data_IF_926141221615
#
_entry.id   IF_926141221615
#
_cell.length_a   1.000
_cell.length_b   1.000
_cell.length_c   1.000
_cell.angle_alpha   90.00
_cell.angle_beta   90.00
_cell.angle_gamma   90.00
#
_symmetry.space_group_name_H-M   'P 1'
#
loop_
_entity.id
_entity.type
_entity.pdbx_description
1 polymer ?
#
# COMPACT_ATOMS: atom_id res chain seq x y z
N UNK A 1 -31.23 11.08 0.24
CA UNK A 1 -30.73 11.84 -1.33
C UNK A 1 -29.54 12.51 -0.71
N UNK A 2 -28.21 11.90 -1.36
CA UNK A 2 -27.12 12.09 -0.03
C UNK A 2 -25.73 11.52 -1.06
N UNK A 3 -25.40 12.20 -2.11
CA UNK A 3 -24.65 11.51 -2.53
C UNK A 3 -23.36 12.56 -2.37
N UNK A 4 -22.46 11.94 -1.63
CA UNK A 4 -20.87 12.89 -1.25
C UNK A 4 -19.81 12.02 -2.28
N UNK A 5 -19.74 12.93 -2.85
CA UNK A 5 -18.50 13.07 -4.40
C UNK A 5 -17.34 12.78 -3.44
N UNK A 6 -16.80 11.92 -4.03
CA UNK A 6 -15.56 11.21 -4.00
C UNK A 6 -14.24 11.72 -5.64
N UNK A 7 -15.24 12.45 -6.33
CA UNK A 7 -14.32 12.42 -7.07
C UNK A 7 -13.82 14.27 -7.47
N UNK A 8 -12.21 13.84 -7.05
CA UNK A 8 -11.17 15.19 -7.31
C UNK A 8 -10.37 15.17 -6.22
N UNK A 9 -9.24 15.56 -6.23
CA UNK A 9 -8.16 16.09 -5.99
C UNK A 9 -7.13 14.72 -5.50
N UNK A 10 -6.45 14.34 -5.91
CA UNK A 10 -5.06 14.02 -5.80
C UNK A 10 -4.14 14.36 -6.82
N UNK A 11 -4.97 15.28 -8.40
CA UNK A 11 -3.55 15.94 -9.50
C UNK A 11 -3.54 16.87 -9.35
N UNK A 12 -3.40 17.75 -7.45
CA UNK A 12 -3.13 19.12 -7.83
C UNK A 12 -1.82 19.40 -6.77
N UNK A 13 -0.50 19.02 -6.67
CA UNK A 13 0.79 19.44 -6.22
C UNK A 13 1.56 19.56 -6.87
N UNK A 14 1.75 20.00 -8.11
CA UNK A 14 2.75 20.06 -8.99
C UNK A 14 2.51 21.86 -9.74
N UNK A 15 3.60 22.29 -9.45
CA UNK A 15 4.21 23.61 -10.24
C UNK A 15 3.38 25.20 -9.63
N UNK A 16 4.14 25.78 -8.98
CA UNK A 16 4.25 27.35 -9.27
C UNK A 16 5.77 27.83 -8.93
N UNK A 17 7.06 27.19 -10.54
CA UNK A 17 7.56 28.00 -10.66
C UNK A 17 7.98 27.38 -12.62
N UNK A 18 7.79 28.69 -12.93
CA UNK A 18 8.94 28.63 -14.58
C UNK A 18 9.85 28.84 -14.21
N UNK A 19 10.86 28.06 -14.44
CA UNK A 19 11.95 28.83 -15.19
C UNK A 19 13.41 27.98 -14.91
N UNK A 20 12.87 26.57 -16.71
CA UNK A 20 14.52 26.02 -17.37
C UNK A 20 13.80 24.74 -18.08
N UNK A 21 13.87 25.16 -19.48
CA UNK A 21 13.06 23.51 -19.96
C UNK A 21 14.45 22.74 -20.25
N UNK A 22 14.91 21.91 -19.93
CA UNK A 22 15.37 20.51 -19.64
C UNK A 22 13.76 19.60 -19.94
N UNK A 23 13.86 18.81 -20.84
CA UNK A 23 13.25 17.58 -21.47
C UNK A 23 12.40 16.95 -19.95
N UNK A 24 11.38 17.14 -19.41
CA UNK A 24 10.75 16.75 -18.71
C UNK A 24 10.40 15.37 -19.12
N UNK A 25 11.23 14.12 -18.97
CA UNK A 25 10.71 12.66 -19.05
C UNK A 25 9.53 12.48 -17.65
N UNK A 26 7.69 12.69 -18.32
CA UNK A 26 7.28 12.41 -17.61
C UNK A 26 7.95 10.81 -16.90
N UNK A 27 8.68 10.97 -15.62
CA UNK A 27 8.50 9.53 -15.08
C UNK A 27 6.85 9.09 -14.77
N UNK A 28 6.74 7.65 -15.46
CA UNK A 28 5.61 7.46 -15.05
C UNK A 28 5.81 6.87 -13.38
N UNK A 29 4.36 6.82 -12.84
CA UNK A 29 3.76 6.93 -11.78
C UNK A 29 5.05 5.42 -11.10
N UNK A 30 5.64 5.24 -10.30
CA UNK A 30 6.47 4.11 -9.92
C UNK A 30 5.21 2.99 -10.09
N UNK A 31 5.28 2.18 -10.41
CA UNK A 31 4.79 0.23 -10.78
C UNK A 31 5.05 -0.61 -10.33
N UNK A 32 4.95 -1.48 -9.68
CA UNK A 32 5.44 -3.09 -9.12
C UNK A 32 4.91 -3.92 -10.70
N UNK A 33 5.80 -4.22 -11.07
CA UNK A 33 4.93 -5.36 -12.33
C UNK A 33 5.14 -6.39 -11.53
N UNK A 34 3.85 -7.49 -11.26
CA UNK A 34 3.61 -9.12 -11.03
C UNK A 34 2.61 -9.43 -11.76
N UNK A 35 2.77 -10.26 -10.96
CA UNK A 35 1.64 -11.54 -12.04
C UNK A 35 1.22 -12.64 -11.13
N UNK A 36 0.04 -13.34 -11.71
CA UNK A 36 -0.74 -14.15 -10.85
C UNK A 36 0.44 -15.37 -9.94
N UNK A 37 0.36 -15.50 -8.51
CA UNK A 37 1.20 -16.65 -8.08
C UNK A 37 2.46 -15.95 -7.89
N UNK A 38 2.81 -14.73 -8.62
CA UNK A 38 4.28 -14.29 -8.22
C UNK A 38 4.47 -13.88 -6.86
N UNK A 39 5.30 -14.54 -5.77
CA UNK A 39 5.05 -13.77 -4.50
C UNK A 39 6.58 -12.43 -4.76
N UNK A 40 6.27 -11.74 -4.26
CA UNK A 40 6.93 -10.25 -4.66
C UNK A 40 7.27 -9.76 -2.58
N UNK A 41 8.76 -9.55 -2.32
CA UNK A 41 8.96 -9.42 -0.82
C UNK A 41 9.06 -7.71 -1.11
N UNK A 42 8.77 -7.06 0.17
CA UNK A 42 9.15 -5.65 0.17
C UNK A 42 10.28 -5.29 0.67
N UNK A 43 11.01 -4.85 0.79
CA UNK A 43 12.44 -4.45 0.85
C UNK A 43 13.24 -4.86 -0.25
N UNK A 44 14.88 -4.63 0.43
CA UNK A 44 15.20 -3.93 -0.76
C UNK A 44 16.18 -5.59 -1.55
N UNK A 45 15.82 -6.84 -1.30
CA UNK A 45 16.05 -8.01 -1.30
C UNK A 45 15.05 -8.01 -2.81
N UNK A 46 13.71 -7.46 -2.80
CA UNK A 46 13.13 -7.33 -4.54
C UNK A 46 12.79 -6.24 -5.03
N UNK A 47 11.90 -5.64 -3.85
CA UNK A 47 10.92 -4.85 -4.51
C UNK A 47 11.71 -3.27 -4.52
N UNK A 48 12.61 -2.82 -3.85
CA UNK A 48 13.28 -1.56 -3.56
C UNK A 48 12.23 -0.82 -2.90
N UNK A 49 12.38 -0.32 -3.94
CA UNK A 49 11.38 1.09 -4.07
C UNK A 49 10.11 1.10 -4.93
N UNK A 50 10.16 -0.08 -6.08
CA UNK A 50 9.39 -0.40 -6.87
C UNK A 50 7.83 -0.28 -6.33
N UNK A 51 6.84 0.07 -7.10
CA UNK A 51 5.64 0.70 -7.15
C UNK A 51 4.75 1.73 -5.44
N UNK A 52 6.19 1.53 -4.45
CA UNK A 52 6.35 2.35 -3.26
C UNK A 52 5.36 3.69 -3.91
N UNK A 53 4.66 4.00 -3.23
CA UNK A 53 3.99 5.54 -4.02
C UNK A 53 4.07 6.74 -2.90
N UNK A 54 3.25 6.31 -1.55
CA UNK A 54 4.18 7.31 -0.65
C UNK A 54 3.57 6.29 0.50
N UNK A 55 4.04 7.12 1.93
CA UNK A 55 3.84 6.62 3.03
C UNK A 55 4.25 5.40 3.66
N UNK A 56 5.60 4.68 3.07
CA UNK A 56 6.57 3.89 3.32
C UNK A 56 7.62 4.55 4.11
N UNK A 57 8.20 3.65 4.65
CA UNK A 57 9.60 4.10 5.32
C UNK A 57 10.77 3.71 4.52
N UNK A 58 11.39 4.19 4.90
CA UNK A 58 12.85 3.54 3.86
C UNK A 58 13.00 1.88 3.55
N UNK A 59 12.92 1.12 2.94
CA UNK A 59 13.25 -0.56 2.60
C UNK A 59 14.26 -0.75 3.86
N UNK A 60 14.14 -2.02 3.97
CA UNK A 60 14.94 -2.71 4.96
C UNK A 60 14.79 -4.22 4.09
N UNK A 61 15.91 -5.09 4.33
CA UNK A 61 16.51 -6.03 3.50
C UNK A 61 15.08 -6.53 2.88
N UNK A 62 14.45 -7.52 3.79
CA UNK A 62 12.91 -7.80 3.36
C UNK A 62 12.14 -7.86 4.05
N UNK A 63 11.97 -6.63 4.21
CA UNK A 63 10.84 -6.03 4.55
C UNK A 63 10.61 -4.25 4.96
N UNK A 64 9.40 -3.64 4.62
CA UNK A 64 9.37 -2.23 4.62
C UNK A 64 8.16 -2.04 5.43
N UNK A 65 8.24 -0.68 6.53
CA UNK A 65 7.55 -0.08 7.20
C UNK A 65 6.52 0.66 6.66
N UNK A 66 5.01 1.17 6.85
CA UNK A 66 4.55 1.93 6.69
C UNK A 66 5.05 3.37 7.59
N UNK A 67 5.08 4.32 7.02
CA UNK A 67 5.74 5.88 7.56
C UNK A 67 4.44 7.17 7.71
N UNK A 68 3.69 7.02 8.80
CA UNK A 68 2.02 7.85 8.57
C UNK A 68 0.74 6.93 8.48
N UNK A 69 0.14 7.19 8.57
CA UNK A 69 -1.42 6.26 8.61
C UNK A 69 -2.26 6.29 7.14
N UNK A 70 -1.28 6.53 6.16
CA UNK A 70 -1.97 5.75 4.60
C UNK A 70 -0.72 5.28 3.41
N UNK A 71 -0.02 4.17 3.90
CA UNK A 71 0.91 4.04 3.09
C UNK A 71 -0.18 2.99 1.35
N UNK A 72 0.85 3.54 0.15
CA UNK A 72 0.26 3.29 -0.89
C UNK A 72 1.24 3.04 -1.80
N UNK A 73 0.96 1.57 -2.58
CA UNK A 73 1.50 0.94 -3.33
C UNK A 73 0.77 0.81 -4.89
N UNK A 74 0.92 0.87 -5.70
CA UNK A 74 0.63 0.89 -7.48
C UNK A 74 1.58 -0.28 -8.05
N UNK A 75 0.36 -1.56 -8.59
CA UNK A 75 0.88 -2.73 -9.30
C UNK A 75 0.64 -3.08 -10.01
N UNK A 76 1.50 -3.13 -11.16
CA UNK A 76 1.04 -3.41 -12.57
C UNK A 76 0.95 -5.24 -12.74
N UNK A 77 -0.25 -6.07 -13.75
CA UNK A 77 -0.34 -7.11 -13.64
C UNK A 77 -0.76 -7.60 -15.21
N UNK A 78 -1.72 -8.29 -15.76
CA UNK A 78 -2.22 -8.74 -16.36
C UNK A 78 -3.37 -9.19 -15.95
N UNK A 79 -4.80 -8.25 -16.57
CA UNK A 79 -5.67 -8.77 -15.67
C UNK A 79 -6.29 -9.79 -15.61
N UNK A 80 -6.61 -10.67 -14.60
CA UNK A 80 -7.04 -12.10 -14.53
C UNK A 80 -8.64 -11.96 -14.71
N UNK A 81 -9.04 -13.44 -15.62
CA UNK A 81 -10.31 -13.89 -15.63
C UNK A 81 -11.56 -13.96 -15.00
N UNK A 82 -10.73 -14.60 -13.70
CA UNK A 82 -11.83 -14.73 -12.84
C UNK A 82 -11.02 -13.48 -11.68
N UNK A 83 -12.27 -14.11 -10.54
CA UNK A 83 -12.10 -13.33 -9.20
C UNK A 83 -10.72 -13.86 -8.64
N UNK A 84 -9.76 -13.27 -8.13
CA UNK A 84 -8.55 -13.15 -7.35
C UNK A 84 -8.59 -12.79 -5.76
N UNK A 85 -7.51 -13.38 -5.45
CA UNK A 85 -6.95 -12.82 -3.85
C UNK A 85 -5.73 -11.91 -3.79
N UNK A 86 -5.26 -10.56 -3.46
CA UNK A 86 -4.96 -10.26 -2.77
C UNK A 86 -4.44 -10.37 -1.55
N UNK A 87 -2.94 -11.17 -1.38
CA UNK A 87 -2.57 -11.84 -0.23
C UNK A 87 -1.28 -10.98 0.59
N UNK A 88 -1.06 -10.46 1.68
CA UNK A 88 -0.15 -9.71 1.81
C UNK A 88 -0.02 -10.11 3.65
N UNK A 89 1.53 -10.46 3.80
CA UNK A 89 2.13 -10.81 5.21
C UNK A 89 2.71 -9.92 5.67
N UNK A 90 2.74 -9.91 7.03
CA UNK A 90 3.57 -8.51 7.82
C UNK A 90 3.20 -9.29 9.34
N UNK A 91 3.97 -7.82 10.08
CA UNK A 91 3.53 -7.84 11.68
C UNK A 91 2.79 -6.57 12.29
N UNK A 92 1.76 -6.23 13.07
CA UNK A 92 1.48 -4.96 13.35
C UNK A 92 2.63 -4.54 14.39
N UNK A 93 2.78 -3.31 14.43
CA UNK A 93 3.16 -2.43 15.44
C UNK A 93 2.32 -2.46 16.63
N UNK A 94 2.69 -3.24 17.75
CA UNK A 94 1.55 -3.19 18.79
C UNK A 94 2.90 -3.17 20.16
N UNK A 95 2.30 -2.88 21.55
CA UNK A 95 2.53 -2.58 22.12
C UNK A 95 1.64 -2.83 23.83
N UNK A 96 1.98 -2.62 24.84
CA UNK A 96 1.10 -2.45 26.35
C UNK A 96 0.54 -0.87 26.01
N UNK A 97 1.15 0.14 25.27
CA UNK A 97 0.49 1.69 24.56
C UNK A 97 -0.25 1.55 23.92
N UNK A 98 0.38 1.10 22.37
CA UNK A 98 -0.95 0.77 21.30
C UNK A 98 -1.12 -0.80 20.96
N UNK A 99 -1.51 -1.39 21.68
CA UNK A 99 -2.64 -2.58 21.79
C UNK A 99 -3.03 -3.14 20.56
N UNK A 100 -3.31 -2.74 19.79
CA UNK A 100 -3.77 -2.75 18.55
C UNK A 100 -3.84 -1.88 17.24
N UNK A 101 -3.78 -2.29 16.07
CA UNK A 101 -3.41 -1.65 14.96
C UNK A 101 -4.84 -2.18 14.08
N UNK A 102 -5.30 -1.00 13.31
CA UNK A 102 -6.21 -0.91 12.61
C UNK A 102 -6.18 -0.88 11.06
N UNK A 103 -6.40 -1.66 9.84
CA UNK A 103 -6.10 -1.86 8.72
C UNK A 103 -7.11 -1.60 7.83
N UNK A 104 -7.66 -0.76 6.94
CA UNK A 104 -8.48 -1.13 5.52
C UNK A 104 -7.93 -0.76 4.93
N UNK A 105 -7.88 -2.01 3.83
CA UNK A 105 -7.36 -2.14 2.59
C UNK A 105 -8.16 -1.31 1.74
N UNK A 106 -7.60 -0.37 0.33
CA UNK A 106 -8.67 0.22 -0.82
C UNK A 106 -8.04 -0.40 -1.77
N UNK A 107 -8.53 -0.40 -2.76
CA UNK A 107 -8.07 -0.96 -4.72
C UNK A 107 -9.01 0.22 -5.46
N UNK A 108 -7.82 1.18 -5.88
CA UNK A 108 -8.45 2.06 -6.82
C UNK A 108 -9.39 2.88 -6.65
N UNK A 109 -9.79 3.10 -5.27
CA UNK A 109 -10.61 3.81 -4.11
C UNK A 109 -11.92 2.93 -3.38
N UNK A 110 -11.18 2.14 -3.77
CA UNK A 110 -13.04 0.79 -3.49
C UNK A 110 -12.60 -0.06 -2.24
N UNK A 111 -13.31 -0.10 -0.95
CA UNK A 111 -12.82 -0.56 -0.19
C UNK A 111 -12.54 -2.35 -0.42
N UNK A 112 -11.70 -3.05 0.52
CA UNK A 112 -10.98 -4.22 -0.18
C UNK A 112 -11.06 -5.42 0.84
N UNK A 113 -10.99 -4.56 2.19
CA UNK A 113 -11.33 -5.03 3.53
C UNK A 113 -10.78 -4.12 5.21
N UNK A 114 -10.81 -5.28 6.00
CA UNK A 114 -10.18 -4.41 6.88
C UNK A 114 -9.94 -5.11 8.06
N UNK A 115 -8.81 -5.11 8.86
CA UNK A 115 -8.09 -5.73 9.59
C UNK A 115 -8.47 -5.37 11.72
N UNK A 116 -8.56 -6.16 12.07
CA UNK A 116 -7.98 -5.39 13.55
C UNK A 116 -7.13 -6.26 14.09
N UNK A 117 -5.61 -5.93 14.24
CA UNK A 117 -4.66 -6.69 14.92
C UNK A 117 -4.25 -6.66 16.36
N UNK A 118 -3.70 -7.33 17.08
CA UNK A 118 -3.32 -7.40 18.48
C UNK A 118 -2.46 -7.90 19.05
N UNK A 119 -2.12 -9.04 18.12
CA UNK A 119 -0.73 -9.74 18.58
C UNK A 119 0.64 -9.17 17.55
N UNK A 120 1.59 -9.02 18.17
CA UNK A 120 2.71 -9.11 17.25
C UNK A 120 3.45 -10.14 16.81
N UNK A 121 2.46 -11.36 16.24
CA UNK A 121 2.89 -12.26 15.55
C UNK A 121 2.38 -11.77 14.28
N UNK A 122 3.39 -12.42 13.23
CA UNK A 122 2.92 -12.39 11.79
C UNK A 122 1.29 -12.71 11.76
N UNK A 123 0.66 -11.77 10.56
CA UNK A 123 -0.40 -11.67 10.32
C UNK A 123 -0.81 -11.69 8.85
N UNK A 124 -1.75 -12.58 7.93
CA UNK A 124 -1.75 -12.70 6.78
C UNK A 124 -3.11 -11.86 6.54
N UNK A 125 -3.17 -10.77 5.48
CA UNK A 125 -4.23 -10.38 5.20
C UNK A 125 -4.83 -10.01 3.75
N UNK A 126 -6.14 -10.95 3.66
CA UNK A 126 -6.30 -11.69 2.12
C UNK A 126 -7.40 -10.98 2.01
N UNK A 127 -7.89 -10.23 0.78
CA UNK A 127 -8.63 -9.57 -0.07
C UNK A 127 -9.27 -9.98 -1.19
N UNK A 128 -10.40 -10.21 -1.41
CA UNK A 128 -10.62 -10.88 -2.57
C UNK A 128 -10.88 -8.94 -3.48
N UNK A 129 -10.15 -9.67 -4.87
CA UNK A 129 -10.34 -8.18 -6.04
C UNK A 129 -10.93 -9.21 -7.27
N UNK A 130 -12.08 -8.44 -7.40
CA UNK A 130 -13.20 -8.68 -8.73
C UNK A 130 -12.83 -7.70 -10.07
N UNK A 131 -12.30 -8.72 -10.80
CA UNK A 131 -11.16 -8.02 -11.97
C UNK A 131 -11.63 -6.79 -12.82
N UNK A 132 -13.17 -7.14 -12.85
CA UNK A 132 -14.44 -5.95 -13.62
C UNK A 132 -14.76 -4.99 -12.85
N UNK A 133 -14.68 -4.91 -11.51
CA UNK A 133 -15.06 -3.71 -10.03
C UNK A 133 -13.11 -3.16 -10.37
N UNK A 134 -12.35 -4.09 -10.40
CA UNK A 134 -10.76 -3.07 -9.87
C UNK A 134 -10.69 -2.55 -11.07
N UNK A 135 -10.26 -3.44 -12.54
CA UNK A 135 -9.26 -3.29 -13.57
C UNK A 135 -10.29 -2.14 -14.76
N UNK A 136 -9.61 -1.30 -15.32
CA UNK A 136 -10.62 -0.93 -16.22
C UNK A 136 -9.73 -1.85 -17.82
N UNK A 137 -10.87 -2.75 -18.68
CA UNK A 137 -11.51 -3.27 -19.71
C UNK A 137 -9.76 -2.33 -20.73
N UNK A 138 -9.01 -2.82 -21.64
CA UNK A 138 -8.52 -2.45 -22.85
C UNK A 138 -6.85 -1.58 -22.30
N UNK A 139 -6.59 -1.30 -20.95
CA UNK A 139 -5.70 -0.79 -20.40
C UNK A 139 -4.53 -1.83 -19.71
N UNK A 140 -3.28 -1.69 -19.56
CA UNK A 140 -2.51 -2.17 -18.48
C UNK A 140 -3.52 -2.37 -16.86
N UNK A 141 -3.58 -3.36 -16.65
CA UNK A 141 -3.83 -4.12 -15.67
C UNK A 141 -3.17 -3.07 -14.29
N UNK A 142 -3.70 -1.90 -13.81
CA UNK A 142 -3.30 -1.91 -12.72
C UNK A 142 -4.17 -1.57 -11.77
N UNK A 143 -3.64 -1.99 -10.44
CA UNK A 143 -4.21 -1.81 -9.53
C UNK A 143 -3.45 -0.63 -7.90
N UNK A 144 -4.35 0.37 -7.80
CA UNK A 144 -3.52 1.24 -6.74
C UNK A 144 -4.13 0.94 -5.17
N UNK A 145 -3.35 0.52 -4.46
CA UNK A 145 -3.56 -0.12 -3.34
C UNK A 145 -3.27 1.18 -2.23
N UNK A 146 -4.31 1.31 -1.42
CA UNK A 146 -4.00 2.42 -0.60
C UNK A 146 -3.95 1.38 0.99
N UNK A 147 -3.63 1.23 1.80
CA UNK A 147 -3.82 0.76 3.42
C UNK A 147 -3.42 2.01 3.84
N UNK A 148 -5.21 1.90 4.68
CA UNK A 148 -5.37 3.68 5.72
C UNK A 148 -5.28 3.00 6.84
N UNK A 149 -4.44 3.17 8.21
CA UNK A 149 -3.72 2.51 9.33
C UNK A 149 -3.77 4.13 10.01
N UNK A 150 -5.25 3.97 10.43
CA UNK A 150 -5.45 5.56 11.40
C UNK A 150 -4.78 5.27 12.90
N UNK A 151 -4.64 4.15 13.64
CA UNK A 151 -3.95 3.84 14.96
C UNK A 151 -2.35 3.78 14.53
N UNK A 152 -1.72 3.96 13.50
CA UNK A 152 -0.28 4.32 13.30
C UNK A 152 0.30 5.06 14.45
N UNK A 153 1.56 4.97 14.89
CA UNK A 153 1.94 5.48 16.21
C UNK A 153 3.62 5.92 16.00
N UNK A 154 4.05 6.94 16.31
CA UNK A 154 5.56 6.82 16.69
C UNK A 154 5.80 6.24 18.00
N UNK A 155 6.93 4.94 17.78
CA UNK A 155 7.19 4.52 18.90
C UNK A 155 8.13 5.49 20.20
N UNK A 156 8.62 6.77 19.67
CA UNK A 156 9.00 7.53 20.20
C UNK A 156 7.89 8.76 21.24
N UNK A 157 6.77 8.51 20.46
CA UNK A 157 5.66 9.94 21.59
C UNK A 157 4.76 8.60 22.11
N UNK A 158 5.22 7.44 22.01
CA UNK A 158 4.35 6.64 23.35
C UNK A 158 5.07 6.08 24.27
N UNK A 159 6.51 6.19 24.07
CA UNK A 159 8.02 6.04 25.05
C UNK A 159 7.88 4.61 25.15
N UNK A 160 7.77 4.01 23.96
CA UNK A 160 8.29 2.51 23.57
C UNK A 160 9.55 2.16 22.85
N UNK A 161 10.14 2.89 22.05
CA UNK A 161 11.55 3.37 21.47
C UNK A 161 11.80 4.67 21.05
N UNK A 162 13.18 4.57 20.77
CA UNK A 162 13.76 6.13 19.95
C UNK A 162 13.21 6.53 18.47
N UNK A 163 12.74 5.39 17.69
CA UNK A 163 11.80 5.33 16.92
C UNK A 163 11.23 6.37 16.75
N UNK A 164 11.80 7.54 15.54
CA UNK A 164 10.77 8.51 15.43
C UNK A 164 9.41 8.60 13.55
N UNK A 165 9.74 6.68 13.35
CA UNK A 165 8.55 6.80 12.18
C UNK A 165 7.35 6.74 12.40
N UNK A 166 6.32 6.99 11.84
CA UNK A 166 4.97 6.50 12.06
C UNK A 166 4.49 5.19 11.74
N UNK A 167 4.44 4.40 13.16
CA UNK A 167 4.39 2.76 12.38
C UNK A 167 3.26 2.03 12.62
N UNK A 168 2.82 1.25 11.89
CA UNK A 168 1.54 0.60 12.07
C UNK A 168 1.32 -1.01 11.54
N UNK A 169 2.16 -1.32 10.51
CA UNK A 169 2.42 -2.28 10.03
C UNK A 169 3.76 -2.40 9.36
N UNK A 170 4.15 -3.68 9.44
CA UNK A 170 5.68 -4.05 8.70
C UNK A 170 5.08 -4.87 7.77
N UNK A 171 5.18 -4.67 6.04
CA UNK A 171 5.38 -5.44 4.85
C UNK A 171 6.23 -6.16 4.70
N UNK A 172 6.03 -7.71 4.26
CA UNK A 172 6.68 -8.89 4.01
C UNK A 172 6.85 -9.22 2.77
N UNK A 173 5.28 -9.68 2.95
CA UNK A 173 5.28 -10.50 1.00
C UNK A 173 3.90 -9.72 0.83
N UNK A 174 3.99 -10.09 -0.79
CA UNK A 174 2.31 -9.71 -1.59
C UNK A 174 2.84 -10.44 -2.65
N UNK A 175 1.41 -11.48 -2.55
CA UNK A 175 1.19 -12.47 -3.86
C UNK A 175 -0.12 -11.87 -4.50
N UNK A 176 -0.43 -11.70 -5.63
CA UNK A 176 -1.80 -12.23 -6.22
C UNK A 176 -2.36 -13.24 -6.34
N UNK A 177 -3.17 -14.17 -6.00
CA UNK A 177 -3.48 -15.61 -5.86
C UNK A 177 -4.72 -15.96 -6.52
N UNK A 178 -4.89 -17.03 -8.01
CA UNK A 178 -5.74 -17.48 -8.23
C UNK A 178 -6.72 -17.76 -7.30
N UNK A 179 -8.45 -17.97 -6.90
CA UNK A 179 -9.42 -17.96 -6.06
C UNK A 179 -9.74 -19.26 -5.93
#
# INVERSE_FOLDING_TARGET
MGEAIFSGNVTMLVTKDRKKAGKTVSAGFPRLNTELGMMRLFGTEDIDRQGLVSGWAEPEDAHVWNNGPVAALSIAMNIPDEPCRLVVEGEPFVSSRQPMQEITLYGNGIWLGFWRLRNAEPSVMEALVEPETFFRRGEEGVLNLAWYIPTSVRPSDIGVSGDGRELGFVFRTLVVKSS
#
